data_IF_370876553342
#
_entry.id   IF_370876553342
#
_cell.length_a   1.000
_cell.length_b   1.000
_cell.length_c   1.000
_cell.angle_alpha   90.00
_cell.angle_beta   90.00
_cell.angle_gamma   90.00
#
_symmetry.space_group_name_H-M   'P 1'
#
loop_
_entity.id
_entity.type
_entity.pdbx_description
1 polymer ?
#
# COMPACT_ATOMS: atom_id res chain seq x y z
N UNK A 1 2.76 -16.05 -4.40
CA UNK A 1 2.01 -17.15 -3.65
C UNK A 1 1.12 -17.47 -2.92
N UNK A 2 0.60 -18.01 -2.92
CA UNK A 2 -0.98 -18.34 -2.01
C UNK A 2 -1.47 -16.85 -1.14
N UNK A 3 -0.50 -16.24 -0.41
CA UNK A 3 -0.17 -15.13 0.60
C UNK A 3 -0.19 -13.76 0.17
N UNK A 4 0.51 -13.63 -1.46
CA UNK A 4 0.15 -12.24 -2.08
C UNK A 4 -0.41 -12.53 -3.06
N UNK A 5 -1.25 -13.29 -3.34
CA UNK A 5 -2.89 -13.72 -3.76
C UNK A 5 -4.21 -13.07 -3.05
N UNK A 6 -4.00 -13.65 -1.64
CA UNK A 6 -4.92 -13.06 -0.86
C UNK A 6 -4.79 -11.84 -0.36
N UNK A 7 -3.44 -11.47 -0.17
CA UNK A 7 -3.31 -9.89 0.09
C UNK A 7 -4.04 -9.33 -0.78
N UNK A 8 -3.67 -9.25 -2.59
CA UNK A 8 -4.39 -8.79 -3.26
C UNK A 8 -5.90 -8.90 -3.29
N UNK A 9 -6.51 -9.69 -3.36
CA UNK A 9 -7.83 -9.84 -2.89
C UNK A 9 -8.55 -8.60 -1.62
N UNK A 10 -7.92 -9.25 -0.55
CA UNK A 10 -8.40 -8.60 0.78
C UNK A 10 -7.93 -6.82 0.26
N UNK A 11 -7.40 -6.34 -0.20
CA UNK A 11 -6.97 -5.01 -0.22
C UNK A 11 -8.22 -4.34 -1.86
N UNK A 12 -8.64 -5.23 -2.57
CA UNK A 12 -9.39 -4.96 -3.12
C UNK A 12 -10.78 -5.02 -2.55
N UNK A 13 -11.26 -5.84 -1.46
CA UNK A 13 -12.55 -5.74 -0.85
C UNK A 13 -13.02 -4.44 0.11
N UNK A 14 -11.51 -4.07 0.43
CA UNK A 14 -11.41 -3.10 1.67
C UNK A 14 -11.48 -1.55 0.72
N UNK A 15 -10.83 -0.90 -0.27
CA UNK A 15 -10.96 -0.19 -0.67
C UNK A 15 -12.07 0.60 -0.38
N UNK A 16 -12.87 0.28 -0.98
CA UNK A 16 -14.54 0.92 -0.98
C UNK A 16 -14.58 2.04 0.33
N UNK A 17 -13.98 1.03 1.11
CA UNK A 17 -14.34 1.53 3.23
C UNK A 17 -13.09 2.75 2.99
N UNK A 18 -12.24 3.12 2.55
CA UNK A 18 -11.91 4.30 2.72
C UNK A 18 -12.18 5.75 1.35
N UNK A 19 -12.83 5.02 0.65
CA UNK A 19 -13.56 6.43 -0.14
C UNK A 19 -14.50 7.48 0.02
N UNK A 20 -14.96 7.17 2.02
CA UNK A 20 -15.32 8.81 2.20
C UNK A 20 -14.69 8.79 3.63
N UNK A 21 -13.91 8.54 3.64
CA UNK A 21 -12.76 9.23 5.02
C UNK A 21 -11.80 10.45 4.40
N UNK A 22 -11.04 10.68 5.07
CA UNK A 22 -9.56 11.71 5.04
C UNK A 22 -8.63 10.65 4.53
N UNK A 23 -8.23 9.11 5.37
CA UNK A 23 -7.84 8.50 5.12
C UNK A 23 -7.22 7.97 3.89
N UNK A 24 -5.88 7.94 3.83
CA UNK A 24 -5.63 7.04 2.11
C UNK A 24 -6.07 6.01 1.64
N UNK A 25 -6.02 5.54 0.50
CA UNK A 25 -6.52 4.06 0.13
C UNK A 25 -5.63 3.57 0.60
N UNK A 26 -5.45 1.88 0.90
CA UNK A 26 -4.39 0.96 0.97
C UNK A 26 -3.41 1.18 -0.39
N UNK A 27 -3.62 1.54 -1.90
CA UNK A 27 -2.77 1.73 -2.77
C UNK A 27 -1.83 2.77 -2.72
N UNK A 28 -2.68 4.04 -2.00
CA UNK A 28 -1.82 5.61 -1.86
C UNK A 28 -0.91 5.12 -0.62
N UNK A 29 -0.91 4.88 0.47
CA UNK A 29 -0.47 4.10 1.67
C UNK A 29 1.01 3.12 1.26
N UNK A 30 0.36 2.81 0.55
CA UNK A 30 1.76 1.84 0.08
C UNK A 30 2.67 2.08 -0.69
N UNK A 31 2.34 3.09 -1.83
CA UNK A 31 3.36 3.92 -2.77
C UNK A 31 3.92 4.86 -1.94
N UNK A 32 3.39 5.65 -0.68
CA UNK A 32 4.23 5.87 -0.08
C UNK A 32 4.90 5.70 0.84
N UNK A 33 4.70 4.18 1.54
CA UNK A 33 5.65 3.38 2.66
C UNK A 33 6.67 3.22 1.11
N UNK A 34 6.86 2.71 -0.31
CA UNK A 34 7.42 2.31 -0.95
C UNK A 34 8.79 3.47 -1.42
N UNK A 35 8.18 4.94 -1.60
CA UNK A 35 9.05 5.99 -1.67
C UNK A 35 9.72 6.14 -0.33
N UNK A 36 9.51 6.01 0.52
CA UNK A 36 10.39 6.46 2.52
C UNK A 36 11.01 5.19 1.78
N UNK A 37 10.91 4.12 1.58
CA UNK A 37 12.02 3.02 1.77
C UNK A 37 12.69 3.44 0.45
N UNK A 38 12.26 3.88 -0.79
CA UNK A 38 13.66 3.75 -1.50
C UNK A 38 14.73 5.11 -1.38
N UNK A 39 14.00 5.84 -0.75
CA UNK A 39 14.65 7.29 -0.57
C UNK A 39 16.09 6.35 0.53
N UNK A 40 15.71 5.88 1.30
CA UNK A 40 16.75 5.21 2.48
C UNK A 40 17.42 4.51 1.88
N UNK A 41 17.12 3.52 0.89
CA UNK A 41 17.70 2.36 0.39
C UNK A 41 18.82 2.86 -0.82
N UNK A 42 18.59 3.81 -1.18
CA UNK A 42 19.29 4.87 -2.08
C UNK A 42 20.54 5.73 -1.84
N UNK A 43 20.03 6.07 -0.31
CA UNK A 43 21.08 7.11 0.09
C UNK A 43 21.68 5.82 1.49
N UNK A 44 21.34 4.73 1.55
CA UNK A 44 22.56 4.33 1.88
C UNK A 44 23.48 3.05 1.00
N UNK A 45 23.73 3.64 -0.12
CA UNK A 45 24.44 3.10 -1.19
C UNK A 45 25.50 4.03 -1.34
#
# INVERSE_FOLDING_TARGET
>A
SFKAYAEKIVMKEVTPLFNKGTMPTPQQFQLTIENIANKYLQNAS
#
